data_IF_739979810287
#
_entry.id   IF_739979810287
#
_cell.length_a   1.000
_cell.length_b   1.000
_cell.length_c   1.000
_cell.angle_alpha   90.00
_cell.angle_beta   90.00
_cell.angle_gamma   90.00
#
_symmetry.space_group_name_H-M   'P 1'
#
loop_
_entity.id
_entity.type
_entity.pdbx_description
1 polymer ?
#
# COMPACT_ATOMS: atom_id res chain seq x y z
N UNK A 1 15.29 15.70 -41.47
CA UNK A 1 15.26 16.08 -40.17
C UNK A 1 16.52 16.28 -39.95
N UNK A 2 16.36 17.72 -38.51
CA UNK A 2 17.36 18.42 -38.66
C UNK A 2 18.11 17.36 -36.74
N UNK A 3 19.35 17.03 -37.34
CA UNK A 3 19.72 16.39 -36.01
C UNK A 3 20.07 17.13 -34.91
N UNK A 4 20.50 18.79 -34.95
CA UNK A 4 20.59 19.24 -34.11
C UNK A 4 19.92 19.71 -32.97
N UNK A 5 18.82 19.69 -33.37
CA UNK A 5 17.45 19.81 -32.43
C UNK A 5 16.86 18.20 -31.23
N UNK A 6 17.86 17.57 -31.96
CA UNK A 6 17.59 16.15 -31.03
C UNK A 6 18.16 16.30 -29.42
N UNK A 7 16.57 16.10 -28.82
CA UNK A 7 17.01 16.60 -27.30
C UNK A 7 17.31 18.05 -26.58
N UNK A 8 16.89 19.01 -27.32
CA UNK A 8 16.60 20.10 -26.70
C UNK A 8 15.06 20.21 -25.74
N UNK A 9 15.48 20.40 -25.11
CA UNK A 9 14.39 20.42 -23.97
C UNK A 9 13.98 21.50 -23.83
N UNK A 10 12.46 22.41 -24.40
CA UNK A 10 11.99 24.02 -23.81
C UNK A 10 10.95 23.21 -23.30
N UNK A 11 11.04 23.36 -21.80
CA UNK A 11 9.75 22.91 -20.97
C UNK A 11 8.53 24.22 -21.03
N UNK A 12 7.90 23.58 -21.95
CA UNK A 12 6.64 24.91 -21.55
C UNK A 12 5.53 24.44 -20.95
N UNK A 13 5.74 24.70 -19.54
CA UNK A 13 4.57 24.42 -18.56
C UNK A 13 3.18 25.47 -18.48
N UNK A 14 2.11 24.84 -18.60
CA UNK A 14 0.74 25.28 -18.66
C UNK A 14 -0.10 24.28 -18.10
N UNK A 15 -1.12 25.25 -17.28
CA UNK A 15 -2.67 24.26 -16.65
C UNK A 15 -3.10 23.33 -17.47
N UNK A 16 -3.05 22.00 -17.15
CA UNK A 16 -3.52 20.40 -17.34
C UNK A 16 -4.76 20.95 -18.16
N UNK A 17 -5.84 22.02 -18.04
CA UNK A 17 -7.10 22.57 -18.86
C UNK A 17 -6.84 23.09 -19.89
N UNK A 18 -5.84 23.58 -20.11
CA UNK A 18 -5.09 24.08 -21.92
C UNK A 18 -5.04 23.08 -22.59
N UNK A 19 -5.14 21.42 -22.16
CA UNK A 19 -5.09 20.36 -23.20
C UNK A 19 -6.50 19.17 -22.59
N UNK A 20 -7.26 19.51 -21.83
CA UNK A 20 -8.14 18.57 -21.46
C UNK A 20 -8.05 18.49 -19.74
N UNK A 21 -9.26 17.62 -19.50
CA UNK A 21 -9.55 17.70 -18.16
C UNK A 21 -8.33 16.21 -17.68
N UNK A 22 -7.99 16.61 -16.36
CA UNK A 22 -7.93 15.61 -15.35
C UNK A 22 -8.02 15.21 -13.95
N UNK A 23 -8.69 13.79 -14.02
CA UNK A 23 -9.94 13.87 -13.17
C UNK A 23 -9.47 12.52 -11.84
N UNK A 24 -9.23 13.16 -10.89
CA UNK A 24 -8.86 12.20 -9.69
C UNK A 24 -10.00 11.54 -8.81
N UNK A 25 -10.51 10.91 -8.70
CA UNK A 25 -11.51 10.30 -7.63
C UNK A 25 -11.92 9.18 -6.82
N UNK A 26 -12.24 9.52 -5.71
CA UNK A 26 -12.23 8.28 -4.86
C UNK A 26 -13.68 8.00 -4.34
N UNK A 27 -13.95 6.44 -4.87
CA UNK A 27 -15.57 6.35 -3.78
C UNK A 27 -15.45 5.48 -3.20
N UNK A 28 -15.98 5.59 -1.76
CA UNK A 28 -16.12 4.74 -0.94
C UNK A 28 -16.94 4.61 0.26
N UNK A 29 -17.01 3.70 1.21
CA UNK A 29 -17.94 3.56 1.83
C UNK A 29 -16.98 3.35 3.42
N UNK A 30 -16.88 4.13 4.71
CA UNK A 30 -16.54 3.88 6.12
C UNK A 30 -17.63 4.10 6.81
N UNK A 31 -17.47 2.80 7.50
CA UNK A 31 -18.29 1.98 8.90
C UNK A 31 -17.74 1.78 9.91
N UNK A 32 -17.46 2.24 10.63
CA UNK A 32 -16.87 2.58 12.46
C UNK A 32 -18.09 2.18 13.38
N UNK A 33 -18.10 1.59 13.99
CA UNK A 33 -18.69 0.74 15.48
C UNK A 33 -17.87 0.91 16.29
N UNK A 34 -18.32 1.51 17.46
CA UNK A 34 -17.58 1.42 19.08
C UNK A 34 -19.36 0.86 20.09
N UNK A 35 -18.67 0.13 20.60
CA UNK A 35 -19.91 -0.12 21.94
C UNK A 35 -19.03 -0.32 22.96
N UNK A 36 -19.41 0.52 24.50
CA UNK A 36 -19.13 -0.17 25.40
C UNK A 36 -19.89 -0.37 26.30
N UNK A 37 -19.57 -1.83 26.91
CA UNK A 37 -20.77 -2.50 27.67
C UNK A 37 -21.09 -2.59 29.25
N UNK A 38 -22.12 -2.28 29.77
CA UNK A 38 -22.18 -2.26 31.29
C UNK A 38 -20.98 -3.75 31.73
N UNK A 39 -20.68 -4.63 31.47
CA UNK A 39 -19.86 -5.67 32.02
C UNK A 39 -18.38 -5.01 32.15
N UNK A 40 -17.96 -4.41 31.62
CA UNK A 40 -16.43 -4.05 31.08
C UNK A 40 -15.87 -4.30 29.80
N UNK A 41 -16.65 -4.84 28.92
CA UNK A 41 -16.38 -4.89 27.56
C UNK A 41 -16.13 -3.79 26.70
N UNK A 42 -14.83 -3.40 26.16
CA UNK A 42 -15.50 -2.59 25.10
C UNK A 42 -15.09 -3.18 23.58
N UNK A 43 -15.15 -2.70 22.41
CA UNK A 43 -15.43 -3.23 21.31
C UNK A 43 -15.08 -2.16 20.21
N UNK A 44 -14.28 -1.83 19.52
CA UNK A 44 -14.29 -0.98 18.46
C UNK A 44 -13.66 -1.60 17.25
N UNK A 45 -14.78 -1.22 15.70
CA UNK A 45 -13.97 -1.88 14.94
C UNK A 45 -14.86 -1.35 13.59
N UNK A 46 -13.92 -1.35 12.71
CA UNK A 46 -14.51 -0.84 11.02
C UNK A 46 -14.04 -1.45 10.38
N UNK A 47 -14.99 -0.87 9.42
CA UNK A 47 -14.89 -1.45 7.89
C UNK A 47 -14.65 0.10 6.91
N UNK A 48 -13.63 -0.23 5.75
CA UNK A 48 -13.24 1.41 4.96
C UNK A 48 -13.05 0.54 2.99
N UNK A 49 -14.19 0.31 2.62
CA UNK A 49 -14.07 -0.24 1.34
C UNK A 49 -13.98 0.96 0.21
N UNK A 50 -13.08 1.20 -0.68
CA UNK A 50 -12.95 2.48 -1.48
C UNK A 50 -12.67 1.83 -2.29
N UNK A 51 -12.46 2.56 -3.76
CA UNK A 51 -11.61 2.23 -5.02
C UNK A 51 -11.26 4.14 -5.38
N UNK A 52 -10.23 4.14 -5.65
CA UNK A 52 -9.54 5.33 -6.70
C UNK A 52 -9.82 5.34 -8.44
N UNK A 53 -10.55 6.31 -9.22
CA UNK A 53 -10.18 6.30 -10.28
C UNK A 53 -9.65 7.43 -11.04
N UNK A 54 -8.37 7.22 -11.44
CA UNK A 54 -7.72 8.56 -12.48
C UNK A 54 -8.05 8.45 -13.95
N UNK A 55 -8.43 9.38 -14.38
CA UNK A 55 -8.58 9.96 -16.10
C UNK A 55 -7.85 10.74 -16.61
N UNK A 56 -6.99 10.76 -17.00
CA UNK A 56 -5.92 11.83 -18.09
C UNK A 56 -5.61 11.58 -19.47
N UNK A 57 -6.67 10.46 -20.15
CA UNK A 57 -6.55 10.47 -21.73
C UNK A 57 -6.58 11.30 -22.78
N UNK A 58 -7.20 12.26 -22.25
CA UNK A 58 -7.75 13.56 -23.16
C UNK A 58 -6.13 14.01 -23.01
N UNK A 59 -5.74 14.16 -21.89
CA UNK A 59 -4.10 15.39 -21.79
C UNK A 59 -3.08 14.15 -22.60
N UNK A 60 -3.32 13.06 -22.72
CA UNK A 60 -1.97 11.80 -23.05
C UNK A 60 -2.60 11.82 -24.74
N UNK A 61 -3.87 12.22 -25.22
CA UNK A 61 -4.29 12.60 -26.72
C UNK A 61 -3.66 13.45 -27.17
N UNK A 62 -3.60 14.59 -26.47
CA UNK A 62 -2.56 15.93 -27.23
C UNK A 62 -1.06 15.88 -26.85
N UNK A 63 -0.61 15.39 -25.92
CA UNK A 63 0.91 15.50 -25.24
C UNK A 63 1.13 14.36 -24.92
N UNK A 64 1.27 13.03 -25.45
CA UNK A 64 1.87 11.75 -25.37
C UNK A 64 3.51 11.74 -24.61
N UNK A 65 3.94 12.84 -24.72
CA UNK A 65 5.10 13.06 -24.31
C UNK A 65 4.92 13.44 -22.67
N UNK A 66 3.77 13.12 -22.70
CA UNK A 66 3.56 13.81 -20.99
C UNK A 66 3.55 12.28 -19.80
N UNK A 67 3.35 11.55 -20.66
CA UNK A 67 3.47 9.98 -19.75
C UNK A 67 4.75 9.81 -19.36
N UNK A 68 5.20 10.23 -17.81
CA UNK A 68 6.26 10.38 -17.25
C UNK A 68 6.66 8.72 -17.08
N UNK A 69 5.83 8.09 -16.55
CA UNK A 69 4.91 6.81 -16.49
C UNK A 69 3.83 5.74 -16.87
N UNK A 70 4.28 5.30 -18.17
CA UNK A 70 4.16 4.46 -18.69
C UNK A 70 2.32 4.43 -19.75
N UNK A 71 2.22 4.65 -20.92
CA UNK A 71 1.64 4.28 -21.82
C UNK A 71 1.61 2.52 -21.70
N UNK A 72 0.37 1.98 -21.59
CA UNK A 72 -0.66 2.69 -22.36
C UNK A 72 -1.96 3.09 -21.80
N UNK A 73 -1.81 3.16 -19.93
CA UNK A 73 -3.02 3.28 -18.97
C UNK A 73 -2.93 4.54 -18.77
N UNK A 74 -3.89 5.42 -19.50
CA UNK A 74 -4.51 6.65 -19.30
C UNK A 74 -5.74 6.89 -18.33
N UNK A 75 -6.31 5.76 -18.53
CA UNK A 75 -7.64 5.67 -17.41
C UNK A 75 -7.24 4.22 -16.61
N UNK A 76 -7.29 4.41 -15.21
CA UNK A 76 -6.79 3.33 -14.29
C UNK A 76 -7.96 3.38 -13.17
N UNK A 77 -8.59 2.66 -13.19
CA UNK A 77 -9.52 2.34 -12.09
C UNK A 77 -9.31 1.21 -11.06
N UNK A 78 -8.88 1.68 -10.08
CA UNK A 78 -8.44 0.19 -8.71
C UNK A 78 -9.72 -0.29 -8.60
N UNK A 79 -9.29 -1.16 -8.25
CA UNK A 79 -10.41 -2.49 -7.79
C UNK A 79 -11.22 -2.03 -6.10
N UNK A 80 -12.17 -2.33 -6.00
CA UNK A 80 -12.56 -1.92 -4.63
C UNK A 80 -12.16 -2.75 -3.60
N UNK A 81 -10.81 -2.56 -2.65
CA UNK A 81 -10.80 -2.93 -1.72
C UNK A 81 -11.41 -2.68 -0.43
N UNK A 82 -11.31 -3.61 0.41
CA UNK A 82 -11.86 -4.08 1.74
C UNK A 82 -10.49 -3.91 2.52
N UNK A 83 -10.76 -2.74 3.75
CA UNK A 83 -10.04 -2.94 5.02
C UNK A 83 -11.07 -3.47 6.11
N UNK A 84 -10.68 -4.09 7.08
CA UNK A 84 -11.08 -4.74 8.33
C UNK A 84 -10.22 -4.42 9.89
N UNK A 85 -10.65 -3.70 10.58
CA UNK A 85 -9.92 -3.21 11.84
C UNK A 85 -10.91 -3.65 12.86
N UNK A 86 -10.28 -4.32 13.88
CA UNK A 86 -11.31 -4.77 15.40
C UNK A 86 -10.28 -4.40 16.30
N UNK A 87 -10.97 -4.16 17.64
CA UNK A 87 -9.93 -4.05 18.58
C UNK A 87 -11.15 -4.51 19.93
N UNK A 88 -11.15 -5.53 20.75
CA UNK A 88 -11.54 -5.87 21.66
C UNK A 88 -10.54 -5.83 23.52
N UNK A 89 -11.34 -5.12 24.51
CA UNK A 89 -10.33 -5.11 25.83
C UNK A 89 -11.57 -6.04 26.90
N UNK A 90 -11.43 -6.44 27.78
CA UNK A 90 -12.01 -6.90 28.74
C UNK A 90 -11.38 -6.41 30.27
N UNK A 91 -12.22 -5.58 31.28
CA UNK A 91 -10.94 -6.08 32.59
C UNK A 91 -11.59 -6.85 33.31
N UNK A 92 -10.64 -8.07 33.85
CA UNK A 92 -11.42 -8.62 34.93
C UNK A 92 -10.86 -8.12 36.16
N UNK A 93 -12.57 -7.42 36.96
CA UNK A 93 -11.97 -7.02 38.42
C UNK A 93 -11.69 -7.70 39.44
N UNK A 94 -12.51 -8.77 39.11
CA UNK A 94 -12.16 -9.45 40.47
C UNK A 94 -10.55 -9.87 40.57
N UNK A 95 -9.94 -9.78 39.64
CA UNK A 95 -8.54 -10.41 39.44
C UNK A 95 -7.63 -9.55 39.34
N UNK A 96 -8.34 -8.22 38.98
CA UNK A 96 -7.80 -6.61 38.52
C UNK A 96 -6.89 -6.78 36.86
N UNK A 97 -6.89 -7.77 36.03
CA UNK A 97 -6.78 -8.14 34.80
C UNK A 97 -7.67 -7.69 33.85
N UNK A 98 -6.53 -7.26 32.39
CA UNK A 98 -7.35 -6.68 31.66
C UNK A 98 -6.55 -7.49 30.44
N UNK A 99 -7.41 -7.76 29.49
CA UNK A 99 -7.34 -8.52 28.45
C UNK A 99 -7.42 -7.89 27.42
N UNK A 100 -6.73 -7.67 26.01
CA UNK A 100 -7.30 -7.33 24.81
C UNK A 100 -7.18 -7.83 23.51
N UNK A 101 -7.76 -7.69 22.49
CA UNK A 101 -7.21 -8.29 21.31
C UNK A 101 -7.22 -7.46 20.40
N UNK A 102 -6.27 -7.14 19.13
CA UNK A 102 -6.63 -6.22 18.09
C UNK A 102 -6.42 -7.31 16.31
N UNK A 103 -7.03 -6.98 15.46
CA UNK A 103 -7.31 -7.53 14.51
C UNK A 103 -7.28 -6.53 13.10
N UNK A 104 -6.15 -7.12 12.75
CA UNK A 104 -6.43 -5.91 11.38
C UNK A 104 -6.07 -7.26 10.27
N UNK A 105 -6.94 -6.76 8.82
CA UNK A 105 -7.43 -7.62 7.75
C UNK A 105 -7.02 -6.29 6.51
N UNK A 106 -5.74 -6.04 6.12
CA UNK A 106 -5.59 -5.09 5.30
C UNK A 106 -5.41 -5.97 3.74
N UNK A 107 -5.79 -5.09 3.16
CA UNK A 107 -5.47 -5.92 1.41
C UNK A 107 -3.98 -5.24 0.91
N UNK A 108 -3.13 -6.48 0.35
CA UNK A 108 -1.79 -6.02 -0.20
C UNK A 108 -1.47 -4.88 -0.71
N UNK A 109 -0.20 -4.50 -1.06
CA UNK A 109 -0.13 -3.83 -1.58
C UNK A 109 -0.02 -3.99 -3.34
N UNK A 110 -0.52 -2.67 -4.23
CA UNK A 110 -1.04 -2.98 -5.86
C UNK A 110 0.41 -3.69 -6.35
N UNK A 111 0.40 -4.22 -7.28
CA UNK A 111 1.62 -5.14 -8.00
C UNK A 111 1.57 -4.21 -9.33
N UNK A 112 3.09 -4.10 -9.72
CA UNK A 112 3.93 -3.41 -10.78
C UNK A 112 4.88 -4.51 -11.51
N UNK A 113 4.48 -4.23 -12.95
CA UNK A 113 5.57 -4.70 -13.45
C UNK A 113 6.44 -3.82 -14.31
N UNK A 114 7.13 -3.49 -13.42
CA UNK A 114 7.88 -1.89 -14.55
C UNK A 114 9.37 -2.46 -14.79
N UNK A 115 8.95 -2.91 -16.42
CA UNK A 115 9.91 -3.28 -17.57
C UNK A 115 10.56 -1.48 -18.04
N UNK A 116 12.32 -2.03 -17.77
CA UNK A 116 13.17 -0.83 -18.27
C UNK A 116 13.41 -1.37 -19.49
N UNK A 117 12.93 -1.35 -20.85
CA UNK A 117 12.50 -1.22 -22.42
C UNK A 117 14.14 -0.56 -23.17
N UNK A 118 14.83 -0.99 -23.36
CA UNK A 118 15.74 -0.82 -24.32
C UNK A 118 15.68 0.06 -25.42
N UNK A 119 15.73 1.17 -25.46
CA UNK A 119 15.78 2.33 -26.87
C UNK A 119 15.95 1.49 -28.40
N UNK A 120 16.86 0.67 -28.38
CA UNK A 120 17.15 -0.54 -29.39
C UNK A 120 15.64 -1.40 -29.63
N UNK A 121 14.78 -1.46 -28.66
CA UNK A 121 13.51 -2.39 -29.00
C UNK A 121 12.53 -1.36 -29.41
N UNK A 122 12.76 -0.26 -28.76
CA UNK A 122 11.85 0.98 -29.13
C UNK A 122 11.54 2.03 -30.37
N UNK A 123 12.74 2.46 -30.55
CA UNK A 123 13.16 2.49 -31.74
C UNK A 123 12.21 2.62 -32.53
N UNK A 124 12.14 1.30 -33.34
CA UNK A 124 11.55 0.66 -34.80
C UNK A 124 10.76 1.22 -34.66
N UNK A 125 9.28 1.01 -33.76
CA UNK A 125 8.22 1.24 -32.99
C UNK A 125 7.92 2.79 -33.10
N UNK A 126 8.63 3.52 -32.77
CA UNK A 126 8.34 5.01 -32.39
C UNK A 126 9.26 5.69 -34.24
N UNK A 127 9.81 5.11 -34.68
CA UNK A 127 10.58 5.38 -36.10
C UNK A 127 11.54 7.01 -36.05
N UNK A 128 11.84 7.13 -34.28
CA UNK A 128 13.35 7.60 -33.81
C UNK A 128 13.58 6.99 -32.56
N UNK A 129 14.53 7.38 -31.73
CA UNK A 129 15.18 6.96 -30.52
C UNK A 129 14.58 8.03 -29.57
N UNK A 130 14.62 7.85 -28.51
CA UNK A 130 13.84 7.98 -27.13
C UNK A 130 14.73 9.24 -26.92
N UNK A 131 14.05 10.65 -26.68
CA UNK A 131 14.24 11.94 -26.98
C UNK A 131 15.24 12.01 -25.38
N UNK A 132 16.13 13.11 -25.08
CA UNK A 132 17.43 12.93 -24.45
C UNK A 132 18.45 11.97 -24.28
N UNK A 133 18.19 11.51 -25.66
CA UNK A 133 19.53 10.35 -25.72
C UNK A 133 19.31 9.26 -24.90
N UNK A 134 18.12 8.86 -23.89
CA UNK A 134 17.91 7.76 -23.47
C UNK A 134 18.56 6.57 -23.41
N UNK A 135 18.78 5.78 -22.61
CA UNK A 135 18.97 4.15 -22.90
C UNK A 135 18.04 3.79 -22.89
N UNK A 136 16.62 4.01 -22.22
CA UNK A 136 15.66 2.97 -21.90
C UNK A 136 14.72 3.89 -21.28
N UNK A 137 13.35 3.15 -21.19
CA UNK A 137 12.02 3.98 -20.96
C UNK A 137 11.39 3.05 -19.96
N UNK A 138 10.99 3.46 -19.11
CA UNK A 138 10.06 2.52 -18.18
C UNK A 138 8.24 2.00 -18.47
N UNK A 139 8.01 1.14 -19.08
CA UNK A 139 6.58 0.62 -19.20
C UNK A 139 6.20 -0.38 -18.37
N UNK A 140 4.88 -0.07 -17.23
CA UNK A 140 4.43 -1.42 -16.69
C UNK A 140 3.59 -1.93 -17.38
N UNK A 141 4.01 -2.91 -17.39
CA UNK A 141 3.10 -4.41 -18.30
C UNK A 141 2.09 -4.78 -17.12
N UNK A 142 1.90 -4.40 -15.97
CA UNK A 142 0.42 -4.82 -15.42
C UNK A 142 -0.10 -3.33 -15.06
N UNK A 143 -1.47 -3.62 -15.54
CA UNK A 143 -2.84 -2.62 -15.35
C UNK A 143 -2.62 -2.27 -13.86
N UNK A 144 -2.21 -0.65 -13.26
CA UNK A 144 -2.12 -0.03 -12.05
C UNK A 144 -3.45 -0.61 -11.19
N UNK A 145 -3.64 -1.20 -10.57
CA UNK A 145 -4.76 -1.37 -9.40
C UNK A 145 -5.60 -2.35 -9.64
N UNK A 146 -5.20 -3.34 -10.56
CA UNK A 146 -5.71 -4.61 -10.80
C UNK A 146 -5.38 -5.72 -9.93
N UNK A 147 -4.16 -6.09 -10.34
CA UNK A 147 -3.38 -6.71 -9.56
C UNK A 147 -2.65 -6.09 -7.98
N UNK A 148 -3.02 -7.28 -6.56
CA UNK A 148 -2.71 -6.93 -5.48
C UNK A 148 -1.92 -8.06 -4.63
N UNK A 149 -0.95 -7.67 -3.82
CA UNK A 149 -0.06 -9.12 -3.01
C UNK A 149 -1.40 -9.46 -2.12
N UNK A 150 -0.43 -10.02 -1.27
CA UNK A 150 -1.05 -10.72 -0.52
C UNK A 150 -1.71 -10.31 0.82
N UNK A 151 -3.27 -10.73 1.19
CA UNK A 151 -3.82 -9.38 2.27
C UNK A 151 -3.17 -9.94 3.59
N UNK A 152 -2.82 -9.10 4.37
CA UNK A 152 -2.03 -9.08 5.67
C UNK A 152 -3.63 -9.51 6.51
N UNK A 153 -3.51 -10.50 7.39
CA UNK A 153 -4.13 -10.75 8.82
C UNK A 153 -3.85 -11.15 9.73
N UNK A 154 -3.58 -10.29 10.42
CA UNK A 154 -2.82 -10.28 11.54
C UNK A 154 -3.51 -10.01 12.81
N UNK A 155 -3.51 -11.21 14.14
CA UNK A 155 -4.19 -10.69 15.32
C UNK A 155 -2.80 -10.41 16.50
N UNK A 156 -3.41 -9.85 17.27
CA UNK A 156 -2.28 -9.75 18.26
C UNK A 156 -3.14 -9.63 19.82
N UNK A 157 -2.88 -10.09 20.83
CA UNK A 157 -3.24 -10.31 22.05
C UNK A 157 -2.72 -9.86 23.14
N UNK A 158 -3.13 -8.92 24.09
CA UNK A 158 -2.70 -8.43 24.81
C UNK A 158 -3.42 -9.08 26.63
N UNK A 159 -2.39 -9.28 27.12
CA UNK A 159 -2.39 -9.51 28.78
C UNK A 159 -1.82 -8.18 29.58
N UNK A 160 -3.01 -7.46 30.73
CA UNK A 160 -2.28 -6.94 31.83
C UNK A 160 -2.60 -7.39 32.98
N UNK A 161 -1.61 -7.34 34.27
CA UNK A 161 -2.22 -7.17 35.60
C UNK A 161 -2.06 -6.19 36.26
N UNK A 162 -3.01 -5.21 36.76
CA UNK A 162 -2.79 -4.06 37.45
C UNK A 162 -2.58 -4.48 38.88
N UNK A 163 -1.46 -4.04 39.40
CA UNK A 163 -1.09 -3.81 40.78
C UNK A 163 -1.31 -2.63 41.57
N UNK A 164 -1.69 -2.64 42.95
CA UNK A 164 -1.83 -1.80 43.17
C UNK A 164 -1.32 -1.72 44.63
N UNK A 165 -1.01 -0.48 44.84
CA UNK A 165 0.53 -0.66 46.17
C UNK A 165 0.06 1.17 46.75
N UNK A 166 -0.97 1.33 47.61
CA UNK A 166 -1.37 2.39 47.97
C UNK A 166 -1.88 3.37 47.28
N UNK A 167 -0.61 4.21 46.94
CA UNK A 167 -1.52 5.65 46.33
C UNK A 167 -0.72 5.21 45.07
N UNK A 168 -0.07 4.26 44.73
CA UNK A 168 0.81 3.89 43.79
C UNK A 168 -0.39 2.67 42.40
N UNK A 169 -0.07 2.70 41.20
CA UNK A 169 -0.27 1.83 40.41
C UNK A 169 0.78 1.16 39.40
N UNK A 170 0.91 -0.20 39.32
CA UNK A 170 1.77 -0.47 38.48
C UNK A 170 0.89 -1.20 37.44
N UNK A 171 0.71 -1.51 36.21
CA UNK A 171 0.36 -2.38 35.03
C UNK A 171 1.72 -2.80 34.54
N UNK A 172 1.48 -4.15 34.31
CA UNK A 172 2.60 -5.33 34.27
C UNK A 172 2.10 -6.16 32.82
N UNK A 173 2.22 -5.93 31.88
CA UNK A 173 1.62 -6.29 30.72
C UNK A 173 2.45 -7.28 29.41
N UNK A 174 2.08 -8.17 28.88
CA UNK A 174 2.70 -9.19 28.38
C UNK A 174 2.08 -8.81 26.78
N UNK A 175 2.50 -8.41 25.82
CA UNK A 175 1.81 -7.90 24.27
C UNK A 175 2.62 -9.03 23.60
N UNK A 176 1.36 -10.34 23.15
CA UNK A 176 1.57 -11.19 21.71
C UNK A 176 1.65 -11.04 20.79
N UNK A 177 2.25 -10.15 19.89
CA UNK A 177 2.01 -9.67 17.99
C UNK A 177 1.92 -11.03 17.30
N UNK A 178 1.43 -10.80 16.00
CA UNK A 178 1.38 -11.65 15.67
C UNK A 178 1.04 -12.93 15.84
N UNK A 179 0.02 -13.07 16.92
CA UNK A 179 -0.64 -14.82 17.29
C UNK A 179 -1.02 -15.53 16.33
N UNK A 180 -1.21 -15.75 15.74
CA UNK A 180 -1.02 -17.14 14.40
C UNK A 180 0.15 -17.14 13.53
N UNK A 181 1.08 -16.46 14.07
CA UNK A 181 2.63 -16.33 13.20
C UNK A 181 2.36 -16.48 11.51
N UNK A 182 1.75 -15.43 10.58
CA UNK A 182 1.27 -15.55 9.76
C UNK A 182 2.84 -14.74 9.06
N UNK A 183 3.29 -15.01 7.72
CA UNK A 183 4.34 -14.46 7.41
C UNK A 183 4.07 -14.28 5.62
N UNK A 184 3.39 -12.96 6.07
CA UNK A 184 2.54 -12.40 5.00
C UNK A 184 3.54 -11.53 3.78
N UNK A 185 3.22 -11.25 2.76
CA UNK A 185 4.75 -9.90 2.03
C UNK A 185 3.84 -8.71 2.12
N UNK A 186 4.84 -7.89 2.42
CA UNK A 186 3.92 -6.77 2.80
C UNK A 186 4.74 -5.54 1.20
N UNK A 187 5.91 -5.87 1.05
CA UNK A 187 6.46 -5.28 0.19
C UNK A 187 7.45 -6.37 -0.83
N UNK A 188 7.23 -6.38 -2.24
CA UNK A 188 7.28 -7.29 -3.14
C UNK A 188 8.50 -6.25 -4.17
N UNK A 189 9.71 -6.78 -4.80
CA UNK A 189 10.28 -6.05 -5.87
C UNK A 189 9.44 -5.98 -7.39
N UNK A 190 9.33 -4.84 -7.97
CA UNK A 190 8.55 -4.46 -8.83
C UNK A 190 8.95 -4.57 -10.54
N UNK A 191 10.67 -4.51 -10.12
CA UNK A 191 11.39 -4.50 -10.99
C UNK A 191 11.06 -5.81 -12.47
N UNK A 192 10.40 -5.36 -13.40
CA UNK A 192 10.45 -6.82 -14.06
C UNK A 192 11.30 -6.72 -15.71
N UNK A 193 12.13 -7.79 -15.28
CA UNK A 193 13.16 -8.38 -16.02
C UNK A 193 13.07 -9.69 -17.17
N UNK A 194 12.32 -9.57 -18.49
CA UNK A 194 12.20 -10.19 -19.12
C UNK A 194 13.14 -10.93 -19.38
N UNK A 195 13.43 -12.24 -18.58
CA UNK A 195 15.03 -13.49 -18.22
C UNK A 195 14.81 -14.76 -19.67
N UNK A 196 15.68 -14.79 -20.46
CA UNK A 196 15.69 -15.55 -21.32
C UNK A 196 16.83 -16.28 -20.64
N UNK A 197 16.71 -17.35 -19.76
CA UNK A 197 17.85 -18.40 -19.01
C UNK A 197 18.36 -17.50 -17.76
N UNK A 198 17.65 -16.54 -17.19
CA UNK A 198 18.57 -16.66 -15.51
C UNK A 198 17.48 -15.75 -14.27
N UNK A 199 17.76 -15.42 -13.53
CA UNK A 199 16.72 -15.32 -12.22
C UNK A 199 15.91 -14.31 -12.48
N UNK A 200 14.57 -14.38 -12.27
CA UNK A 200 13.73 -13.62 -12.30
C UNK A 200 13.59 -12.82 -10.65
N UNK A 201 13.48 -11.37 -11.12
CA UNK A 201 13.50 -10.05 -9.80
C UNK A 201 12.12 -9.99 -9.59
N UNK A 202 11.66 -9.99 -10.03
CA UNK A 202 9.59 -9.69 -10.25
C UNK A 202 9.09 -10.20 -9.05
N UNK A 203 8.32 -9.74 -8.22
CA UNK A 203 7.95 -10.26 -7.25
C UNK A 203 8.92 -11.03 -6.05
N UNK A 204 9.60 -10.80 -6.30
CA UNK A 204 10.89 -11.53 -4.76
C UNK A 204 10.54 -10.70 -4.00
N UNK A 205 9.99 -11.01 -2.60
CA UNK A 205 9.79 -10.21 -0.88
C UNK A 205 10.90 -9.46 -1.05
N UNK A 206 10.77 -7.99 -0.99
CA UNK A 206 11.58 -7.23 0.02
C UNK A 206 11.06 -7.09 1.91
N UNK A 207 9.64 -7.00 2.06
CA UNK A 207 9.60 -6.91 3.34
C UNK A 207 8.34 -8.29 3.96
N UNK A 208 8.70 -8.65 4.48
CA UNK A 208 7.57 -9.51 5.46
C UNK A 208 7.27 -9.40 6.63
N UNK A 209 5.91 -9.59 6.55
CA UNK A 209 5.25 -9.53 8.81
C UNK A 209 6.41 -10.29 9.40
N UNK A 210 6.67 -9.24 10.27
CA UNK A 210 7.62 -9.92 11.69
C UNK A 210 6.54 -11.30 11.83
N UNK A 211 7.52 -11.94 12.53
CA UNK A 211 6.83 -13.36 13.42
C UNK A 211 6.35 -13.41 14.17
N UNK A 212 5.96 -13.98 14.95
CA UNK A 212 5.23 -13.84 16.28
C UNK A 212 6.28 -13.77 17.01
N UNK A 213 6.08 -12.59 18.52
CA UNK A 213 6.88 -12.53 19.12
C UNK A 213 6.33 -11.54 20.39
N UNK A 214 6.94 -11.56 21.46
CA UNK A 214 6.55 -11.51 22.83
C UNK A 214 7.01 -9.94 23.31
N UNK A 215 6.31 -8.87 23.65
CA UNK A 215 6.97 -7.63 24.42
C UNK A 215 6.55 -7.79 26.00
N UNK A 216 6.89 -7.28 26.67
CA UNK A 216 7.22 -7.10 27.96
C UNK A 216 7.07 -5.60 28.66
N UNK A 217 6.12 -5.04 29.04
CA UNK A 217 5.88 -3.61 29.37
C UNK A 217 5.05 -3.51 30.56
N UNK A 218 5.83 -2.41 31.41
CA UNK A 218 5.39 -1.78 32.71
C UNK A 218 4.91 -0.47 32.86
N UNK A 219 3.76 -0.25 33.19
CA UNK A 219 3.35 1.64 33.44
C UNK A 219 3.56 1.88 34.73
N UNK A 220 3.98 2.71 35.38
CA UNK A 220 3.86 2.88 36.49
C UNK A 220 3.15 4.49 37.07
N UNK A 221 2.13 4.94 37.73
CA UNK A 221 1.43 6.14 37.89
C UNK A 221 1.64 6.17 39.52
N UNK A 222 1.84 7.29 39.77
CA UNK A 222 2.08 7.52 41.64
C UNK A 222 1.46 9.17 41.89
#
# INVERSE_FOLDING_TARGET
MNNAKFGQVDNFTQLANNFGEQIEHWNGVDVNVSARMANGLNLSGGTSTGRTSTDNCEILAQLPEISVNGLPYCHQDTNWLTQVKATASYRIRRIDVQTSGAFQSLPGSAIAANWAVNNAIVAPSLGRNLSGSQANTTVNMVEPGTEYGERLNQFDFRVGKILRFGSARATVSLDLYNAFNASTVLSQNNNYVPVTGGLATWQVPTLILQARFVKISTQFEW
#
